data_IF_211879775958
#
_entry.id   IF_211879775958
#
_cell.length_a   1.000
_cell.length_b   1.000
_cell.length_c   1.000
_cell.angle_alpha   90.00
_cell.angle_beta   90.00
_cell.angle_gamma   90.00
#
_symmetry.space_group_name_H-M   'P 1'
#
loop_
_entity.id
_entity.type
_entity.pdbx_description
1 polymer ?
#
# COMPACT_ATOMS: atom_id res chain seq x y z
N UNK A 1 72.58 36.13 17.78
CA UNK A 1 72.46 34.76 17.36
C UNK A 1 70.85 34.17 17.48
N UNK A 2 69.93 35.36 16.92
CA UNK A 2 68.46 34.31 17.10
C UNK A 2 67.93 33.91 16.39
N UNK A 3 67.53 32.37 17.20
CA UNK A 3 66.83 31.31 16.07
C UNK A 3 65.31 31.39 16.61
N UNK A 4 64.55 31.92 15.56
CA UNK A 4 63.06 31.65 15.37
C UNK A 4 62.67 30.08 15.50
N UNK A 5 61.90 29.70 16.44
CA UNK A 5 61.40 28.21 16.36
C UNK A 5 59.97 28.91 15.78
N UNK A 6 59.48 28.66 14.40
CA UNK A 6 58.44 28.17 13.90
C UNK A 6 57.46 27.46 13.88
N UNK A 7 55.87 27.31 15.15
CA UNK A 7 55.52 26.23 15.32
C UNK A 7 54.59 26.26 14.13
N UNK A 8 54.71 25.25 13.38
CA UNK A 8 53.43 24.74 12.83
C UNK A 8 52.43 24.26 13.42
N UNK A 9 50.92 24.87 13.40
CA UNK A 9 49.69 24.30 13.72
C UNK A 9 49.71 23.52 12.83
N UNK A 10 48.77 21.67 13.56
CA UNK A 10 48.64 20.96 12.40
C UNK A 10 46.60 21.05 12.65
N UNK A 11 46.40 22.09 11.45
CA UNK A 11 44.86 21.56 11.90
C UNK A 11 44.55 19.95 11.40
N UNK A 12 43.78 19.92 12.43
CA UNK A 12 43.35 18.15 12.32
C UNK A 12 41.57 18.72 11.87
N UNK A 13 41.29 18.30 10.51
CA UNK A 13 40.16 17.93 10.22
C UNK A 13 39.48 16.96 10.58
N UNK A 14 38.48 17.17 11.81
CA UNK A 14 37.79 16.12 12.23
C UNK A 14 36.79 15.35 11.15
N UNK A 15 37.02 14.03 10.08
CA UNK A 15 36.07 13.67 9.45
C UNK A 15 35.03 13.65 10.25
N UNK A 16 33.81 13.86 9.53
CA UNK A 16 32.01 14.08 10.44
C UNK A 16 31.95 12.52 9.50
N UNK A 17 32.20 11.41 9.94
CA UNK A 17 31.64 10.06 9.26
C UNK A 17 30.02 10.22 9.30
N UNK A 18 29.19 10.88 8.04
CA UNK A 18 27.81 10.37 8.22
C UNK A 18 27.71 9.02 8.00
N UNK A 19 27.25 8.38 9.69
CA UNK A 19 26.91 7.22 9.62
C UNK A 19 25.35 7.54 8.43
N UNK A 20 25.23 6.03 8.13
CA UNK A 20 24.19 5.69 6.85
C UNK A 20 22.85 5.63 7.87
N UNK A 21 21.99 6.19 7.46
CA UNK A 21 20.59 5.92 8.63
C UNK A 21 20.03 4.67 8.30
N UNK A 22 20.42 4.27 9.19
CA UNK A 22 19.89 2.63 9.40
C UNK A 22 18.43 2.87 8.93
N UNK A 23 17.97 2.76 7.87
CA UNK A 23 16.50 2.24 7.44
C UNK A 23 15.83 1.36 8.03
N UNK A 24 15.71 0.94 8.93
CA UNK A 24 14.53 0.01 9.68
C UNK A 24 14.51 -1.11 8.65
N UNK A 25 14.59 -2.16 8.53
CA UNK A 25 14.06 -3.26 7.44
C UNK A 25 12.72 -2.99 7.35
N UNK A 26 11.94 -3.15 5.83
CA UNK A 26 10.57 -3.52 5.75
C UNK A 26 10.09 -4.69 6.57
N UNK A 27 9.25 -4.61 7.58
CA UNK A 27 8.39 -5.71 7.97
C UNK A 27 7.04 -5.80 7.72
N UNK A 28 6.60 -6.98 7.14
CA UNK A 28 5.42 -7.36 6.96
C UNK A 28 4.41 -7.00 7.97
N UNK A 29 3.28 -6.80 8.24
CA UNK A 29 2.03 -6.66 9.31
C UNK A 29 2.04 -8.31 9.19
N UNK A 30 2.31 -9.23 8.54
CA UNK A 30 2.07 -10.72 8.93
C UNK A 30 2.99 -11.05 9.97
N UNK A 31 4.36 -10.50 10.07
CA UNK A 31 5.34 -10.72 11.47
C UNK A 31 4.55 -10.32 13.06
N UNK A 32 3.65 -9.71 12.57
CA UNK A 32 2.80 -8.95 13.91
C UNK A 32 1.81 -9.59 14.60
N UNK A 33 1.64 -10.63 13.91
CA UNK A 33 0.36 -11.76 13.84
C UNK A 33 0.98 -12.95 14.82
N UNK A 34 -0.11 -13.29 15.64
CA UNK A 34 -0.10 -14.64 16.64
C UNK A 34 0.01 -15.70 15.48
N UNK A 35 0.79 -16.96 15.50
CA UNK A 35 1.07 -18.14 14.71
C UNK A 35 -0.50 -18.33 14.67
N UNK A 36 -1.47 -18.54 15.61
CA UNK A 36 -3.34 -18.88 14.99
C UNK A 36 -3.58 -17.73 13.68
N UNK A 37 -2.81 -16.62 13.83
CA UNK A 37 -3.50 -15.68 13.22
C UNK A 37 -2.73 -16.22 11.35
N UNK A 38 -1.97 -16.50 12.00
CA UNK A 38 -1.01 -16.70 10.72
C UNK A 38 -1.37 -17.92 9.81
N UNK A 39 -1.67 -18.73 10.36
CA UNK A 39 -1.84 -20.27 9.99
C UNK A 39 -3.83 -19.60 9.73
N UNK A 40 -4.30 -18.78 10.02
CA UNK A 40 -5.73 -18.55 9.37
C UNK A 40 -5.32 -17.92 7.76
N UNK A 41 -4.40 -17.25 8.18
CA UNK A 41 -4.21 -15.88 6.67
C UNK A 41 -3.91 -17.58 5.31
N UNK A 42 -2.45 -18.06 6.08
CA UNK A 42 -2.00 -18.65 5.29
C UNK A 42 -2.95 -20.08 4.58
N UNK A 43 -4.26 -20.30 5.19
CA UNK A 43 -4.75 -21.37 5.02
C UNK A 43 -6.31 -20.50 4.06
N UNK A 44 -6.90 -21.23 2.82
CA UNK A 44 -7.62 -20.34 1.78
C UNK A 44 -8.99 -20.68 2.55
N UNK A 45 -9.21 -22.04 3.07
CA UNK A 45 -10.53 -22.09 3.54
C UNK A 45 -10.97 -21.25 5.23
N UNK A 46 -10.08 -21.21 5.59
CA UNK A 46 -9.93 -20.16 7.36
C UNK A 46 -10.14 -19.39 6.91
N UNK A 47 -9.07 -18.05 6.42
CA UNK A 47 -9.13 -16.80 5.19
C UNK A 47 -10.47 -16.01 5.37
N UNK A 48 -10.94 -15.07 6.16
CA UNK A 48 -12.58 -14.62 5.67
C UNK A 48 -12.31 -13.69 4.76
N UNK A 49 -11.48 -13.11 4.56
CA UNK A 49 -10.83 -12.15 3.47
C UNK A 49 -10.91 -13.00 2.01
N UNK A 50 -10.69 -14.54 1.93
CA UNK A 50 -11.31 -15.27 0.65
C UNK A 50 -12.62 -14.99 0.01
N UNK A 51 -13.77 -14.88 1.11
CA UNK A 51 -15.13 -14.85 0.51
C UNK A 51 -15.10 -13.19 -0.37
N UNK A 52 -14.14 -12.52 -0.07
CA UNK A 52 -14.21 -11.01 -1.10
C UNK A 52 -13.45 -11.56 -2.38
N UNK A 53 -12.58 -11.94 -2.02
CA UNK A 53 -11.53 -12.72 -3.63
C UNK A 53 -12.36 -13.63 -4.60
N UNK A 54 -13.33 -14.36 -4.20
CA UNK A 54 -13.98 -15.17 -4.78
C UNK A 54 -15.47 -14.51 -5.07
N UNK A 55 -16.15 -13.25 -4.48
CA UNK A 55 -16.70 -12.45 -5.08
C UNK A 55 -16.11 -11.68 -6.68
N UNK A 56 -14.93 -11.20 -5.93
CA UNK A 56 -14.09 -10.58 -7.17
C UNK A 56 -13.96 -11.35 -8.47
N UNK A 57 -13.55 -12.56 -8.52
CA UNK A 57 -13.73 -13.57 -9.31
C UNK A 57 -15.00 -13.96 -10.12
N UNK A 58 -16.34 -13.68 -9.34
CA UNK A 58 -17.35 -13.95 -10.14
C UNK A 58 -17.29 -12.10 -11.07
N UNK A 59 -17.11 -11.57 -10.18
CA UNK A 59 -16.89 -9.92 -11.30
C UNK A 59 -16.62 -9.86 -11.84
N UNK A 60 -15.07 -10.90 -12.18
CA UNK A 60 -13.92 -11.07 -13.02
C UNK A 60 -15.03 -11.54 -14.19
N UNK A 61 -15.30 -12.60 -14.25
CA UNK A 61 -15.88 -13.21 -15.18
C UNK A 61 -17.31 -12.79 -15.76
N UNK A 62 -18.12 -11.99 -15.27
CA UNK A 62 -19.78 -11.26 -15.18
C UNK A 62 -19.50 -9.86 -16.33
N UNK A 63 -20.35 -10.91 -17.71
CA UNK A 63 -20.41 -9.70 -18.95
C UNK A 63 -21.01 -8.10 -18.39
N UNK A 64 -20.21 -7.53 -18.97
CA UNK A 64 -20.84 -5.82 -19.36
C UNK A 64 -22.41 -6.11 -20.24
N UNK A 65 -23.10 -5.04 -20.65
CA UNK A 65 -23.93 -4.76 -21.48
C UNK A 65 -23.57 -5.11 -22.87
N UNK A 66 -21.92 -4.68 -23.12
CA UNK A 66 -21.64 -4.75 -24.23
C UNK A 66 -21.23 -6.68 -24.65
N UNK A 67 -21.53 -7.37 -23.79
CA UNK A 67 -20.95 -8.89 -23.47
C UNK A 67 -19.91 -9.49 -23.19
N UNK A 68 -18.88 -8.18 -23.02
CA UNK A 68 -17.72 -8.88 -22.76
C UNK A 68 -17.53 -8.55 -21.28
N UNK A 69 -16.40 -9.38 -20.40
CA UNK A 69 -16.00 -9.84 -19.26
C UNK A 69 -14.25 -9.42 -19.05
N UNK A 70 -13.88 -8.93 -17.91
CA UNK A 70 -12.65 -8.94 -17.93
C UNK A 70 -11.64 -9.98 -18.34
N UNK A 71 -12.62 -10.93 -18.40
CA UNK A 71 -11.80 -12.42 -18.67
C UNK A 71 -11.87 -12.45 -20.58
N UNK A 72 -12.76 -11.56 -21.25
CA UNK A 72 -12.29 -11.43 -22.77
C UNK A 72 -11.29 -10.95 -23.00
N UNK A 73 -10.50 -10.24 -22.51
CA UNK A 73 -9.26 -9.58 -22.55
C UNK A 73 -8.08 -10.39 -21.78
N UNK A 74 -8.27 -10.86 -20.47
CA UNK A 74 -7.24 -11.16 -19.22
C UNK A 74 -7.24 -12.44 -19.41
N UNK A 75 -8.34 -13.26 -20.14
CA UNK A 75 -8.08 -15.35 -19.81
C UNK A 75 -9.19 -15.29 -18.55
N UNK A 76 -9.31 -16.67 -18.50
CA UNK A 76 -9.88 -16.78 -17.52
C UNK A 76 -9.25 -17.08 -16.45
N UNK A 77 -10.17 -16.52 -15.53
CA UNK A 77 -9.92 -16.41 -14.00
C UNK A 77 -8.26 -15.20 -14.09
N UNK A 78 -7.93 -14.92 -14.49
CA UNK A 78 -7.02 -13.37 -14.89
C UNK A 78 -5.97 -14.49 -15.61
N UNK A 79 -5.56 -15.60 -16.16
CA UNK A 79 -4.54 -16.33 -16.93
C UNK A 79 -3.73 -15.85 -17.62
N UNK A 80 -4.17 -14.57 -18.33
CA UNK A 80 -3.04 -13.35 -18.61
C UNK A 80 -2.75 -12.31 -18.07
N UNK A 81 -2.83 -11.96 -16.95
CA UNK A 81 -2.60 -11.20 -16.07
C UNK A 81 -0.89 -11.80 -15.53
N UNK A 82 0.14 -10.70 -15.79
CA UNK A 82 1.06 -11.11 -15.66
C UNK A 82 1.48 -10.25 -13.60
N UNK A 83 1.52 -11.34 -12.69
CA UNK A 83 1.93 -11.37 -11.08
C UNK A 83 2.81 -9.97 -11.09
N UNK A 84 3.97 -10.00 -11.44
CA UNK A 84 5.25 -9.30 -11.28
C UNK A 84 4.43 -7.61 -11.46
N UNK A 85 4.03 -7.28 -12.92
CA UNK A 85 2.98 -6.17 -13.37
C UNK A 85 2.21 -5.85 -11.90
N UNK A 86 0.92 -6.71 -11.63
CA UNK A 86 0.44 -5.93 -10.52
C UNK A 86 1.13 -6.45 -9.44
N UNK A 87 2.48 -6.11 -9.04
CA UNK A 87 3.00 -6.18 -7.76
C UNK A 87 3.93 -4.52 -7.91
N UNK A 88 3.67 -3.90 -9.23
CA UNK A 88 4.16 -3.13 -9.73
C UNK A 88 3.29 -1.66 -9.06
N UNK A 89 2.20 -1.87 -8.98
CA UNK A 89 0.95 -0.76 -8.34
C UNK A 89 0.94 -0.26 -7.07
N UNK A 90 1.39 0.86 -6.94
CA UNK A 90 0.91 2.15 -8.57
C UNK A 90 1.94 2.51 -9.00
N UNK A 91 1.33 3.05 -10.35
CA UNK A 91 2.30 3.07 -11.87
C UNK A 91 2.10 4.26 -12.00
N UNK A 92 3.01 5.15 -12.52
CA UNK A 92 2.56 6.25 -13.71
C UNK A 92 2.06 5.90 -15.16
N UNK A 93 0.85 6.61 -15.53
CA UNK A 93 0.45 6.32 -16.45
C UNK A 93 1.12 7.48 -17.53
N UNK A 94 1.73 7.25 -18.62
CA UNK A 94 1.95 8.48 -19.67
C UNK A 94 0.40 9.27 -20.63
N UNK A 95 -0.46 7.86 -20.60
CA UNK A 95 -1.60 8.70 -21.47
C UNK A 95 -2.41 9.60 -20.03
N UNK A 96 -2.59 9.05 -19.11
CA UNK A 96 -3.45 9.87 -17.89
C UNK A 96 -2.36 11.19 -17.32
N UNK A 97 -0.95 10.99 -17.56
CA UNK A 97 0.15 12.37 -17.05
C UNK A 97 -0.55 12.14 -15.56
N UNK A 98 -0.67 11.06 -14.70
CA UNK A 98 -0.23 10.91 -13.47
C UNK A 98 -0.32 9.51 -12.73
N UNK A 99 -0.20 9.17 -11.42
CA UNK A 99 -0.36 8.08 -10.82
C UNK A 99 -1.11 7.73 -11.20
N UNK A 100 -1.29 5.60 -10.89
CA UNK A 100 -2.81 4.87 -11.20
C UNK A 100 -2.99 3.61 -10.39
N UNK A 101 -3.22 4.25 -9.07
CA UNK A 101 -3.40 2.31 -7.95
C UNK A 101 -3.92 1.22 -8.86
N UNK A 102 -3.98 0.53 -8.63
CA UNK A 102 -4.63 -0.44 -9.13
C UNK A 102 -5.76 -0.93 -9.00
N UNK A 103 -6.46 -0.40 -7.83
CA UNK A 103 -8.03 -0.11 -7.89
C UNK A 103 -8.65 0.98 -9.25
N UNK A 104 -7.37 1.52 -9.17
CA UNK A 104 -8.03 2.92 -10.27
C UNK A 104 -7.76 2.31 -11.94
N UNK A 105 -7.03 1.48 -12.19
CA UNK A 105 -6.82 0.86 -13.17
C UNK A 105 -7.68 -0.02 -13.67
N UNK A 106 -8.10 -0.95 -12.56
CA UNK A 106 -9.36 -2.14 -12.49
C UNK A 106 -10.82 -1.06 -13.15
N UNK A 107 -10.94 -0.34 -12.70
CA UNK A 107 -12.27 0.63 -12.38
C UNK A 107 -12.50 1.56 -13.71
N UNK A 108 -10.90 2.08 -14.51
CA UNK A 108 -10.66 1.96 -15.66
C UNK A 108 -10.96 1.21 -17.17
N UNK A 109 -10.57 0.15 -16.97
CA UNK A 109 -10.17 -1.22 -17.73
C UNK A 109 -12.02 -1.24 -17.97
N UNK A 110 -12.75 -1.47 -16.98
CA UNK A 110 -13.87 -2.00 -16.71
C UNK A 110 -15.27 -0.51 -17.63
N UNK A 111 -14.96 0.19 -16.40
CA UNK A 111 -15.75 1.15 -17.12
C UNK A 111 -15.25 1.67 -18.62
N UNK A 112 -14.46 1.61 -19.47
CA UNK A 112 -13.81 1.97 -20.82
C UNK A 112 -14.56 0.15 -21.73
N UNK A 113 -14.41 -0.42 -21.26
CA UNK A 113 -13.96 -1.60 -21.91
C UNK A 113 -15.60 -2.85 -22.19
N UNK A 114 -16.06 -2.84 -21.22
CA UNK A 114 -17.36 -3.57 -20.40
C UNK A 114 -18.30 -3.12 -20.57
N UNK A 115 -18.49 -1.98 -20.65
CA UNK A 115 -19.93 -1.01 -20.90
C UNK A 115 -20.93 -1.15 -19.46
N UNK A 116 -20.42 -1.97 -18.31
CA UNK A 116 -21.69 -1.89 -17.12
C UNK A 116 -21.56 -0.81 -16.78
N UNK A 117 -22.43 -0.75 -15.79
CA UNK A 117 -22.66 0.52 -14.87
C UNK A 117 -20.99 1.02 -14.53
N UNK A 118 -21.01 2.23 -14.58
CA UNK A 118 -19.77 2.52 -13.59
C UNK A 118 -19.77 2.36 -12.28
N UNK A 119 -18.51 2.06 -11.79
CA UNK A 119 -18.64 1.94 -9.88
C UNK A 119 -17.29 2.95 -9.78
N UNK A 120 -18.05 3.70 -8.84
CA UNK A 120 -16.92 4.28 -8.30
C UNK A 120 -15.74 3.77 -7.41
N UNK A 121 -15.02 4.69 -6.71
CA UNK A 121 -13.77 3.96 -6.45
C UNK A 121 -14.14 3.09 -4.74
N UNK A 122 -14.74 4.16 -4.36
CA UNK A 122 -15.58 3.42 -2.99
C UNK A 122 -16.52 2.35 -3.35
N UNK A 123 -17.41 1.95 -4.12
CA UNK A 123 -18.03 0.86 -4.45
C UNK A 123 -17.12 -0.93 -3.60
N UNK A 124 -18.07 -1.50 -3.17
CA UNK A 124 -17.69 -2.75 -2.19
C UNK A 124 -17.39 -3.25 -3.82
N UNK A 125 -18.01 -3.67 -4.93
CA UNK A 125 -17.82 -3.93 -6.33
C UNK A 125 -15.76 -4.31 -6.38
N UNK A 126 -15.80 -2.72 -6.51
CA UNK A 126 -14.14 -2.22 -6.47
C UNK A 126 -13.46 -2.78 -5.88
N UNK A 127 -13.64 -2.76 -4.59
CA UNK A 127 -12.81 -3.78 -3.48
C UNK A 127 -12.58 -5.04 -4.09
N UNK A 128 -13.85 -5.57 -4.46
CA UNK A 128 -13.92 -6.97 -4.78
C UNK A 128 -12.98 -7.31 -5.48
N UNK A 129 -13.01 -6.76 -7.02
CA UNK A 129 -11.97 -6.75 -8.08
C UNK A 129 -10.43 -6.44 -7.54
N UNK A 130 -10.04 -5.80 -7.05
CA UNK A 130 -9.05 -5.05 -6.01
C UNK A 130 -8.71 -6.58 -5.46
N UNK A 131 -8.84 -7.20 -4.82
CA UNK A 131 -8.64 -8.14 -3.73
C UNK A 131 -8.06 -9.54 -4.86
N UNK A 132 -8.89 -9.66 -5.80
CA UNK A 132 -9.13 -10.90 -6.63
C UNK A 132 -7.95 -10.31 -7.48
N UNK A 133 -7.69 -9.50 -8.02
CA UNK A 133 -6.66 -9.03 -9.10
C UNK A 133 -5.57 -9.20 -8.20
N UNK A 134 -5.29 -8.25 -6.84
CA UNK A 134 -4.15 -8.50 -6.18
C UNK A 134 -3.70 -9.91 -6.27
N UNK A 135 -4.75 -10.83 -5.67
CA UNK A 135 -4.71 -12.01 -4.87
C UNK A 135 -3.61 -12.69 -6.28
N UNK A 136 -3.92 -12.44 -7.43
CA UNK A 136 -3.04 -13.08 -8.79
C UNK A 136 -1.58 -13.08 -8.34
N UNK A 137 -1.45 -12.37 -8.07
CA UNK A 137 0.16 -11.39 -7.51
C UNK A 137 0.64 -12.33 -6.11
N UNK A 138 -0.08 -13.01 -5.22
CA UNK A 138 0.25 -13.77 -3.66
C UNK A 138 1.76 -14.18 -4.42
N UNK A 139 2.90 -13.75 -2.70
CA UNK A 139 3.92 -14.28 -2.86
C UNK A 139 5.03 -13.75 -3.80
N UNK A 140 4.92 -12.72 -4.67
CA UNK A 140 5.31 -11.70 -5.89
C UNK A 140 5.94 -10.64 -4.87
N UNK A 141 6.98 -10.30 -5.08
CA UNK A 141 7.60 -9.06 -4.13
C UNK A 141 7.04 -7.78 -5.09
N UNK A 142 6.62 -6.70 -4.02
CA UNK A 142 5.97 -5.64 -4.19
C UNK A 142 7.69 -5.09 -4.99
N UNK A 143 7.25 -3.67 -5.91
CA UNK A 143 8.07 -3.36 -6.76
C UNK A 143 7.69 -2.20 -7.19
N UNK A 144 7.34 -1.31 -6.67
CA UNK A 144 6.41 0.35 -7.04
C UNK A 144 8.27 0.88 -7.37
N UNK A 145 8.03 1.31 -8.71
CA UNK A 145 8.92 2.43 -9.04
C UNK A 145 9.09 3.67 -8.71
N UNK A 146 9.58 4.29 -7.48
CA UNK A 146 9.15 5.22 -7.16
C UNK A 146 10.02 6.49 -7.89
N UNK A 147 11.09 6.84 -8.38
CA UNK A 147 11.80 7.43 -8.91
C UNK A 147 11.10 7.96 -10.72
N UNK A 148 11.60 8.50 -11.46
CA UNK A 148 11.40 8.92 -12.46
C UNK A 148 9.62 10.13 -12.16
N UNK A 149 8.99 9.42 -12.71
CA UNK A 149 7.66 10.13 -13.04
C UNK A 149 7.00 10.04 -11.73
N UNK A 150 6.84 9.35 -10.98
CA UNK A 150 6.44 9.09 -10.06
C UNK A 150 7.15 9.57 -8.43
N UNK A 151 7.98 10.33 -8.55
CA UNK A 151 9.28 10.77 -7.44
C UNK A 151 8.48 11.64 -7.13
N UNK A 152 7.75 12.80 -7.42
CA UNK A 152 7.21 13.78 -6.94
C UNK A 152 5.75 13.79 -6.50
N UNK A 153 4.86 12.16 -6.51
CA UNK A 153 4.26 12.12 -5.98
C UNK A 153 4.57 11.17 -4.98
N UNK A 154 5.30 10.27 -4.95
CA UNK A 154 6.24 9.53 -3.60
C UNK A 154 6.79 10.38 -2.59
N UNK A 155 7.48 11.99 -3.11
CA UNK A 155 7.43 13.31 -1.83
C UNK A 155 6.25 13.99 -1.48
N UNK A 156 5.34 13.40 -2.02
CA UNK A 156 4.32 14.31 -1.65
C UNK A 156 3.32 13.61 -0.66
N UNK A 157 3.30 12.36 -0.85
CA UNK A 157 2.75 10.86 0.46
C UNK A 157 3.87 10.95 1.33
N UNK A 158 5.19 11.11 0.90
CA UNK A 158 6.25 11.13 2.12
C UNK A 158 5.78 12.46 3.16
N UNK A 159 5.28 13.43 2.62
CA UNK A 159 5.09 14.45 3.70
C UNK A 159 3.75 14.33 4.04
N UNK A 160 2.63 13.93 3.33
CA UNK A 160 1.15 13.86 3.96
C UNK A 160 1.99 12.79 5.43
N UNK A 161 2.51 11.60 5.19
CA UNK A 161 3.07 10.43 5.72
C UNK A 161 3.26 11.11 7.32
N UNK A 162 4.37 12.06 6.98
CA UNK A 162 4.75 12.97 8.17
C UNK A 162 3.92 14.07 8.59
N UNK A 163 3.06 14.39 8.20
CA UNK A 163 2.13 15.62 8.53
C UNK A 163 1.22 15.36 9.90
N UNK A 164 1.16 16.13 10.58
CA UNK A 164 -0.29 16.34 11.82
C UNK A 164 -1.29 16.05 11.64
N UNK A 165 -1.91 15.19 11.95
CA UNK A 165 -3.23 15.48 11.70
C UNK A 165 -4.20 15.46 13.08
N UNK A 166 -5.51 16.56 12.59
CA UNK A 166 -6.93 16.15 12.85
C UNK A 166 -6.40 16.69 14.75
N UNK A 167 -7.12 16.77 15.68
CA UNK A 167 -7.11 17.28 16.69
C UNK A 167 -6.28 16.45 17.60
N UNK A 168 -6.27 15.34 17.41
CA UNK A 168 -5.12 14.28 17.83
C UNK A 168 -3.64 14.95 18.03
N UNK A 169 -3.58 15.44 16.83
CA UNK A 169 -2.27 15.84 16.20
C UNK A 169 -0.96 15.29 16.65
N UNK A 170 -1.31 14.12 15.23
CA UNK A 170 -0.12 13.05 15.57
C UNK A 170 0.02 12.90 13.78
N UNK A 171 0.62 12.15 13.46
CA UNK A 171 1.11 12.21 12.07
C UNK A 171 1.64 10.39 12.03
N UNK A 172 0.91 9.63 10.96
CA UNK A 172 1.37 8.37 10.64
C UNK A 172 2.64 7.65 11.02
N UNK A 173 3.99 8.43 11.05
CA UNK A 173 5.54 8.12 11.11
C UNK A 173 5.52 7.83 12.73
N UNK A 174 4.53 8.76 13.57
CA UNK A 174 4.96 8.47 14.78
C UNK A 174 4.59 7.32 16.00
N UNK A 175 3.16 6.69 14.91
CA UNK A 175 3.09 5.47 15.19
C UNK A 175 3.79 3.90 13.99
N UNK A 176 3.91 4.20 13.13
CA UNK A 176 4.53 3.02 12.03
C UNK A 176 5.69 3.40 11.93
N UNK A 177 6.88 4.64 12.34
CA UNK A 177 8.15 4.67 12.58
C UNK A 177 8.20 4.22 14.00
N UNK A 178 8.21 5.39 14.42
CA UNK A 178 8.84 5.12 16.07
C UNK A 178 8.16 4.44 17.16
N UNK A 179 7.10 3.64 16.72
CA UNK A 179 6.69 3.04 18.15
C UNK A 179 5.67 1.58 17.19
N UNK A 180 6.37 1.02 15.85
CA UNK A 180 6.31 -0.25 15.50
C UNK A 180 7.19 -1.14 16.23
N UNK A 181 5.78 -1.87 16.67
CA UNK A 181 6.18 -3.53 17.12
C UNK A 181 5.68 -2.84 18.99
N UNK A 182 5.49 -2.27 19.01
CA UNK A 182 4.61 -1.26 20.83
C UNK A 182 2.58 -1.79 20.54
N UNK A 183 2.60 -1.75 21.53
CA UNK A 183 1.07 -2.04 21.81
C UNK A 183 0.31 -1.30 21.95
N UNK A 184 -0.77 -1.19 21.16
CA UNK A 184 -1.75 0.67 20.96
C UNK A 184 -3.67 -0.14 20.81
N UNK A 185 -3.91 0.11 22.22
CA UNK A 185 -5.35 -0.45 22.04
C UNK A 185 -5.63 -1.72 21.97
N UNK A 186 -4.80 -2.68 22.44
CA UNK A 186 -4.65 -4.14 22.15
C UNK A 186 -4.32 -4.78 21.11
N UNK A 187 -3.40 -3.83 20.56
CA UNK A 187 -3.01 -3.80 19.04
C UNK A 187 -1.51 -3.49 18.71
N UNK A 188 -1.00 -4.58 18.47
CA UNK A 188 0.55 -4.38 17.56
C UNK A 188 0.32 -3.87 16.21
N UNK A 189 1.13 -1.99 16.62
CA UNK A 189 1.60 -1.20 15.45
C UNK A 189 2.46 -2.12 14.83
N UNK A 190 2.01 -1.57 13.35
CA UNK A 190 3.03 -2.48 12.29
C UNK A 190 3.57 -1.15 11.42
N UNK A 191 4.57 -1.36 10.89
CA UNK A 191 5.18 -0.14 10.20
C UNK A 191 4.43 0.69 9.07
N UNK A 192 3.11 0.03 8.97
CA UNK A 192 2.30 0.40 7.87
C UNK A 192 2.55 0.09 6.37
N UNK A 193 3.02 -0.82 6.21
CA UNK A 193 3.32 -1.58 4.92
C UNK A 193 2.21 -2.17 4.11
N UNK A 194 1.93 -1.90 2.87
CA UNK A 194 0.82 -2.16 2.32
C UNK A 194 0.53 -3.19 1.49
N UNK A 195 1.59 -4.54 1.43
CA UNK A 195 1.80 -5.87 1.24
C UNK A 195 0.75 -6.48 1.36
N UNK A 196 -0.07 -6.44 2.80
CA UNK A 196 -1.26 -7.26 2.65
C UNK A 196 -2.41 -7.01 2.13
N UNK A 197 -2.36 -5.89 1.78
CA UNK A 197 -3.80 -4.99 1.22
C UNK A 197 -4.06 -5.63 -0.06
N UNK A 198 -5.64 -5.61 -0.16
CA UNK A 198 -6.83 -5.44 1.02
C UNK A 198 -6.99 -6.64 1.92
N UNK A 199 -7.02 -5.82 3.02
CA UNK A 199 -6.94 -6.99 4.43
C UNK A 199 -8.33 -6.80 5.07
N UNK A 200 -8.64 -8.35 5.20
CA UNK A 200 -9.91 -8.81 6.37
C UNK A 200 -9.24 -7.68 7.57
N UNK A 201 -10.30 -6.90 8.25
CA UNK A 201 -10.25 -6.56 9.62
C UNK A 201 -11.30 -7.16 10.59
N UNK A 202 -10.77 -8.22 11.80
CA UNK A 202 -11.42 -8.25 12.99
C UNK A 202 -12.71 -7.10 13.44
N UNK A 203 -12.30 -6.24 13.26
CA UNK A 203 -12.82 -5.02 14.07
C UNK A 203 -14.03 -4.83 13.40
N UNK A 204 -14.12 -5.00 12.15
CA UNK A 204 -15.01 -4.61 11.29
C UNK A 204 -15.58 -5.78 10.53
N UNK A 205 -15.64 -6.63 10.55
CA UNK A 205 -15.65 -7.97 9.97
C UNK A 205 -16.39 -8.20 8.51
N UNK A 206 -14.78 -7.13 8.08
CA UNK A 206 -15.02 -6.77 6.37
C UNK A 206 -13.52 -7.19 5.81
N UNK A 207 -13.35 -7.27 4.53
CA UNK A 207 -12.44 -6.65 3.92
C UNK A 207 -12.34 -5.32 3.87
N UNK A 208 -10.89 -4.66 4.01
CA UNK A 208 -10.88 -2.98 3.95
C UNK A 208 -9.74 -2.89 3.12
N UNK A 209 -10.20 -1.81 1.99
CA UNK A 209 -8.68 -1.36 0.79
C UNK A 209 -7.87 -0.39 1.85
N UNK A 210 -6.51 0.07 0.99
CA UNK A 210 -5.95 0.37 1.91
C UNK A 210 -5.95 2.09 2.37
N UNK A 211 -6.71 2.81 1.07
CA UNK A 211 -7.42 4.17 1.29
C UNK A 211 -8.07 3.84 2.33
N UNK A 212 -9.00 2.97 2.39
CA UNK A 212 -10.21 2.88 3.20
C UNK A 212 -9.50 2.84 4.72
N UNK A 213 -8.46 2.08 5.41
CA UNK A 213 -7.93 1.92 6.39
C UNK A 213 -7.05 3.50 6.80
N UNK A 214 -6.70 4.57 6.13
CA UNK A 214 -6.14 5.52 5.65
C UNK A 214 -7.10 6.56 6.56
N UNK A 215 -7.68 6.52 5.64
CA UNK A 215 -9.72 7.09 5.82
C UNK A 215 -9.72 6.82 7.39
N UNK A 216 -10.08 5.61 7.82
CA UNK A 216 -10.52 5.38 9.05
C UNK A 216 -9.07 5.32 10.48
N UNK A 217 -7.97 6.27 10.05
CA UNK A 217 -7.08 6.37 10.78
C UNK A 217 -6.93 7.64 10.91
N UNK A 218 -7.05 8.79 9.71
CA UNK A 218 -7.00 10.01 10.05
C UNK A 218 -8.64 10.68 10.86
N UNK A 219 -10.05 9.27 10.37
CA UNK A 219 -11.09 9.76 11.46
C UNK A 219 -11.04 9.54 12.96
N UNK A 220 -10.25 8.91 12.93
CA UNK A 220 -9.66 8.04 14.47
C UNK A 220 -8.81 9.61 15.16
N UNK A 221 -8.12 10.30 14.43
CA UNK A 221 -7.27 11.39 14.85
C UNK A 221 -8.60 12.79 14.66
N UNK A 222 -9.55 12.57 14.41
CA UNK A 222 -10.43 13.08 14.53
C UNK A 222 -10.07 14.45 13.42
N UNK A 223 -9.12 14.41 12.57
CA UNK A 223 -9.14 14.72 10.91
C UNK A 223 -10.32 14.34 9.90
N UNK A 224 -10.50 15.16 9.31
CA UNK A 224 -11.77 15.10 7.74
C UNK A 224 -10.91 14.48 6.88
N UNK A 225 -11.52 12.76 6.91
CA UNK A 225 -10.57 12.22 5.76
C UNK A 225 -11.01 12.83 4.12
N UNK A 226 -9.87 12.34 3.53
CA UNK A 226 -10.11 12.95 1.95
C UNK A 226 -11.05 11.80 1.09
N UNK A 227 -11.53 12.39 0.14
CA UNK A 227 -12.36 11.32 -0.84
C UNK A 227 -11.06 9.96 -1.00
N UNK A 228 -12.21 8.87 -0.97
CA UNK A 228 -11.29 7.84 -1.83
C UNK A 228 -11.06 7.80 -3.39
N UNK A 229 -9.76 7.77 -3.80
CA UNK A 229 -9.47 7.68 -5.14
C UNK A 229 -8.96 9.25 -4.90
N UNK A 230 -8.70 10.15 -4.45
CA UNK A 230 -8.27 11.35 -4.35
C UNK A 230 -6.39 11.05 -4.80
N UNK A 231 -5.96 12.51 -5.33
CA UNK A 231 -4.68 12.73 -5.35
C UNK A 231 -4.03 12.50 -3.97
N UNK A 232 -4.23 12.99 -2.77
CA UNK A 232 -3.53 12.81 -2.02
C UNK A 232 -3.72 11.77 -0.82
N UNK A 233 -4.80 10.76 -1.40
CA UNK A 233 -4.69 9.25 -0.97
C UNK A 233 -4.39 8.64 -1.93
N UNK A 234 -3.38 8.83 -3.12
CA UNK A 234 -3.21 8.00 -4.36
C UNK A 234 -1.14 8.36 -4.21
N UNK A 235 -1.24 9.79 -3.49
CA UNK A 235 0.23 10.00 -3.62
C UNK A 235 0.86 9.26 -2.47
N UNK A 236 -0.43 9.01 -1.10
CA UNK A 236 0.44 8.27 0.40
C UNK A 236 0.00 6.75 -0.51
N UNK A 237 -0.87 6.22 -0.90
CA UNK A 237 -0.54 4.88 -1.60
C UNK A 237 0.88 4.68 -2.33
N UNK A 238 1.40 5.10 -3.06
CA UNK A 238 2.40 5.61 -3.59
C UNK A 238 3.85 5.55 -2.83
N UNK A 239 3.85 6.06 -2.07
CA UNK A 239 4.72 6.14 -0.71
C UNK A 239 4.50 5.17 -0.11
N UNK A 240 3.56 4.63 0.73
CA UNK A 240 3.34 3.34 1.91
C UNK A 240 3.68 2.08 0.38
N UNK A 241 3.32 2.12 -0.62
CA UNK A 241 4.25 0.92 -1.61
C UNK A 241 5.20 0.33 -1.95
N UNK A 242 5.68 1.73 -2.16
CA UNK A 242 6.98 1.90 -2.04
C UNK A 242 7.54 1.28 -0.68
N UNK A 243 7.65 2.27 0.13
CA UNK A 243 8.04 1.56 1.30
C UNK A 243 7.83 -0.18 1.25
N UNK A 244 7.09 -0.62 1.01
CA UNK A 244 6.67 -2.23 1.15
C UNK A 244 7.81 -2.77 -0.13
N UNK A 245 8.39 -2.17 -0.96
CA UNK A 245 9.27 -2.65 -2.10
C UNK A 245 10.12 -4.48 -1.03
N UNK A 246 10.43 -5.14 -2.06
CA UNK A 246 11.07 -6.02 -1.61
C UNK A 246 9.79 -7.55 -0.47
N UNK A 247 8.52 -6.57 0.02
CA UNK A 247 7.92 -7.55 0.97
C UNK A 247 7.04 -8.25 -0.04
N UNK A 248 6.49 -10.16 0.17
CA UNK A 248 5.81 -10.33 -0.44
C UNK A 248 4.29 -10.05 -0.44
N UNK A 249 3.60 -10.20 -1.85
CA UNK A 249 2.05 -9.84 -1.50
C UNK A 249 2.04 -11.01 -0.58
N UNK A 250 0.62 -10.51 -0.08
CA UNK A 250 0.10 -11.43 1.45
C UNK A 250 -1.69 -11.20 0.98
N UNK A 251 -2.05 -10.69 0.05
CA UNK A 251 -3.80 -10.57 -0.17
C UNK A 251 -4.30 -11.67 -0.04
N UNK A 252 -5.81 -11.49 0.38
CA UNK A 252 -6.28 -11.37 1.36
C UNK A 252 -5.37 -11.02 3.12
N UNK A 253 -4.85 -9.83 3.32
CA UNK A 253 -4.26 -10.15 4.51
C UNK A 253 -4.99 -10.20 5.55
N UNK A 254 -4.56 -11.01 6.93
CA UNK A 254 -6.14 -10.78 8.27
C UNK A 254 -5.35 -9.51 9.18
N UNK A 255 -6.05 -8.88 9.49
CA UNK A 255 -5.33 -7.80 10.88
C UNK A 255 -6.75 -7.53 11.86
N UNK A 256 -6.34 -7.25 12.95
CA UNK A 256 -7.37 -6.74 13.78
C UNK A 256 -7.48 -4.96 13.91
#
# INVERSE_FOLDING_TARGET
MNRHISRALLLACSGCAMMPAWGQDAVSGYAYLTPEMQEMQDDDFANPGMLTVEAGAALFSTPGANGKSCESCHGALGSALDPKQIARYPVYSDRLQKPVTLRARILQCRNERTAGPPLAYADEQALQLEAFVRRLALGEAVNVDADGPLAAHYEAGKRLFHTRWGQVDIACHQCHDYHAGKTFRGQLLTQGQSNGFPVYRFTKGQVVGLQERISECLTNLRAEPYPLGSKQYTDLEVYMSARSNGLKIETPGIRY
#
